data_IF_379031131261
#
_entry.id   IF_379031131261
#
_cell.length_a   1.000
_cell.length_b   1.000
_cell.length_c   1.000
_cell.angle_alpha   90.00
_cell.angle_beta   90.00
_cell.angle_gamma   90.00
#
_symmetry.space_group_name_H-M   'P 1'
#
loop_
_entity.id
_entity.type
_entity.pdbx_description
1 polymer ?
#
# COMPACT_ATOMS: atom_id res chain seq x y z
N UNK A 1 -11.98 8.91 16.36
CA UNK A 1 -11.40 7.92 15.54
C UNK A 1 -12.75 7.38 14.54
N UNK A 2 -12.55 7.02 13.66
CA UNK A 2 -13.35 7.17 12.56
C UNK A 2 -14.32 6.14 12.33
N UNK A 3 -15.10 5.83 13.07
CA UNK A 3 -15.92 4.66 12.98
C UNK A 3 -16.53 4.60 11.25
N UNK A 4 -17.06 3.51 11.29
CA UNK A 4 -17.59 2.94 9.91
C UNK A 4 -18.99 3.51 9.52
N UNK A 5 -19.82 4.22 10.43
CA UNK A 5 -20.57 5.61 9.69
C UNK A 5 -20.54 6.69 9.74
N UNK A 6 -19.37 6.88 9.93
CA UNK A 6 -18.94 8.45 9.59
C UNK A 6 -18.06 8.24 8.19
N UNK A 7 -17.44 7.11 7.71
CA UNK A 7 -16.96 6.70 6.26
C UNK A 7 -18.40 6.87 5.68
N UNK A 8 -19.27 5.88 5.75
CA UNK A 8 -20.69 6.44 5.07
C UNK A 8 -21.57 6.97 4.84
N UNK A 9 -21.30 8.18 5.93
CA UNK A 9 -21.78 9.63 5.79
C UNK A 9 -20.72 10.33 4.91
N UNK A 10 -19.38 10.02 4.86
CA UNK A 10 -18.81 11.04 3.98
C UNK A 10 -18.90 10.16 2.38
N UNK A 11 -18.64 9.35 2.16
CA UNK A 11 -19.48 8.42 0.99
C UNK A 11 -21.20 8.81 0.36
N UNK A 12 -21.79 9.05 1.22
CA UNK A 12 -23.04 9.62 0.98
C UNK A 12 -23.38 11.08 0.14
N UNK A 13 -22.30 11.92 1.48
CA UNK A 13 -21.82 13.05 0.84
C UNK A 13 -21.41 13.47 -0.33
N UNK A 14 -20.37 12.61 -0.49
CA UNK A 14 -20.19 12.51 -1.98
C UNK A 14 -20.67 12.22 -3.12
N UNK A 15 -21.39 11.17 -3.01
CA UNK A 15 -21.94 10.40 -4.08
C UNK A 15 -23.88 10.80 -4.46
N UNK A 16 -23.97 11.39 -3.46
CA UNK A 16 -25.02 11.76 -3.55
C UNK A 16 -26.51 10.51 -3.61
N UNK A 17 -25.54 9.64 -2.64
CA UNK A 17 -26.27 8.50 -2.59
C UNK A 17 -27.07 8.41 -0.91
N UNK A 18 -27.88 7.21 -0.99
CA UNK A 18 -29.07 7.40 0.43
C UNK A 18 -28.03 6.79 1.29
N UNK A 19 -27.95 6.68 2.34
CA UNK A 19 -26.91 5.83 3.39
C UNK A 19 -26.88 4.53 3.40
N UNK A 20 -28.31 4.38 3.19
CA UNK A 20 -28.66 2.91 2.99
C UNK A 20 -28.11 2.22 1.80
N UNK A 21 -28.25 2.30 0.52
CA UNK A 21 -27.68 2.30 -0.66
C UNK A 21 -25.90 2.34 -0.02
N UNK A 22 -25.29 3.64 0.05
CA UNK A 22 -23.50 3.42 0.61
C UNK A 22 -23.34 2.64 1.39
N UNK A 23 -24.05 2.10 2.51
CA UNK A 23 -23.76 0.88 3.47
C UNK A 23 -23.46 -0.62 2.67
N UNK A 24 -24.40 -0.41 1.48
CA UNK A 24 -24.47 -1.80 0.67
C UNK A 24 -22.94 -1.60 -0.11
N UNK A 25 -22.72 -0.88 -0.76
CA UNK A 25 -21.75 -0.90 -1.75
C UNK A 25 -20.65 -0.63 -0.59
N UNK A 26 -20.40 -0.01 0.77
CA UNK A 26 -19.20 -0.07 1.19
C UNK A 26 -19.04 -1.66 1.76
N UNK A 27 -20.32 -2.50 1.98
CA UNK A 27 -20.08 -4.18 2.16
C UNK A 27 -19.56 -4.59 1.22
N UNK A 28 -19.88 -4.44 -0.21
CA UNK A 28 -20.10 -4.94 -1.39
C UNK A 28 -18.72 -4.90 -2.01
N UNK A 29 -18.15 -3.55 -1.47
CA UNK A 29 -16.36 -3.43 -1.89
C UNK A 29 -15.61 -4.02 -1.26
N UNK A 30 -15.89 -4.05 0.27
CA UNK A 30 -15.04 -5.20 1.73
C UNK A 30 -14.84 -6.30 0.84
N UNK A 31 -16.42 -6.86 0.60
CA UNK A 31 -16.51 -8.81 0.13
C UNK A 31 -15.83 -8.92 -1.11
N UNK A 32 -15.67 -7.67 -2.03
CA UNK A 32 -15.50 -7.82 -3.39
C UNK A 32 -14.04 -8.20 -3.04
N UNK A 33 -13.34 -7.35 -1.91
CA UNK A 33 -11.47 -7.35 -1.97
C UNK A 33 -11.32 -8.79 -1.14
N UNK A 34 -12.00 -9.08 -0.48
CA UNK A 34 -12.21 -10.08 0.43
C UNK A 34 -12.12 -11.79 -0.09
N UNK A 35 -12.89 -11.31 -1.63
CA UNK A 35 -13.03 -12.48 -2.44
C UNK A 35 -11.93 -12.56 -3.37
N UNK A 36 -11.49 -11.94 -3.95
CA UNK A 36 -10.44 -12.47 -4.84
C UNK A 36 -9.03 -12.16 -3.90
N UNK A 37 -8.23 -11.67 -3.20
CA UNK A 37 -7.66 -11.83 -1.88
C UNK A 37 -7.70 -13.53 -1.17
N UNK A 38 -8.80 -14.19 -1.21
CA UNK A 38 -9.18 -15.54 -0.78
C UNK A 38 -8.50 -16.78 -1.93
N UNK A 39 -8.50 -16.24 -3.24
CA UNK A 39 -8.49 -16.82 -4.26
C UNK A 39 -6.67 -16.95 -4.14
N UNK A 40 -6.33 -15.82 -3.97
CA UNK A 40 -4.55 -15.24 -4.25
C UNK A 40 -4.65 -14.59 -5.05
N UNK A 41 -5.65 -13.72 -5.67
CA UNK A 41 -5.52 -12.81 -6.72
C UNK A 41 -4.48 -11.36 -6.28
N UNK A 42 -4.46 -10.77 -6.46
CA UNK A 42 -3.96 -8.89 -6.33
C UNK A 42 -4.52 -8.66 -7.10
N UNK A 43 -5.50 -7.46 -5.33
CA UNK A 43 -6.33 -6.32 -6.00
C UNK A 43 -5.38 -4.98 -6.15
N UNK A 44 -5.74 -4.18 -7.24
CA UNK A 44 -4.83 -2.83 -6.93
C UNK A 44 -6.43 -2.02 -7.36
N UNK A 45 -6.42 -1.25 -6.55
CA UNK A 45 -6.87 0.44 -6.42
C UNK A 45 -6.08 1.47 -6.58
N UNK A 46 -6.27 1.98 -7.90
CA UNK A 46 -5.63 2.68 -8.41
C UNK A 46 -5.24 3.87 -7.35
N UNK A 47 -4.37 5.04 -7.67
CA UNK A 47 -4.37 6.07 -6.18
C UNK A 47 -4.50 5.63 -4.75
N UNK A 48 -5.22 4.38 -4.79
CA UNK A 48 -5.23 4.09 -2.74
C UNK A 48 -3.99 2.96 -2.40
N UNK A 49 -3.99 2.20 -3.09
CA UNK A 49 -2.93 0.94 -3.00
C UNK A 49 -3.41 -0.27 -3.68
N UNK A 50 -2.65 -1.61 -3.12
CA UNK A 50 -2.38 -2.53 -3.50
C UNK A 50 -2.87 -3.40 -2.69
N UNK A 51 -3.80 -4.75 -2.86
CA UNK A 51 -4.09 -5.86 -1.80
C UNK A 51 -2.82 -7.39 -2.56
N UNK A 52 -2.67 -7.48 -1.65
CA UNK A 52 -1.43 -9.02 -2.16
C UNK A 52 -1.31 -10.22 -1.51
N UNK A 53 -1.74 -11.24 -1.52
CA UNK A 53 -1.10 -12.40 -0.44
C UNK A 53 0.13 -12.76 -0.39
N UNK A 54 0.81 -12.44 0.40
CA UNK A 54 1.99 -13.14 0.64
C UNK A 54 2.72 -14.26 1.39
N UNK A 55 3.02 -15.52 1.31
CA UNK A 55 3.40 -16.95 1.46
C UNK A 55 4.48 -16.76 2.42
N UNK A 56 4.07 -16.42 3.50
CA UNK A 56 5.09 -16.90 4.61
C UNK A 56 5.57 -18.13 5.25
N UNK A 57 6.76 -18.15 4.95
CA UNK A 57 8.08 -19.06 5.38
C UNK A 57 7.43 -19.96 6.77
N UNK A 58 7.52 -20.84 6.90
CA UNK A 58 7.51 -21.74 8.37
C UNK A 58 8.81 -21.38 9.31
N UNK A 59 8.84 -20.97 10.77
CA UNK A 59 9.68 -20.49 10.78
C UNK A 59 9.23 -20.97 12.03
N UNK A 60 10.32 -21.45 13.70
CA UNK A 60 10.60 -21.63 14.80
C UNK A 60 10.08 -20.26 15.32
N UNK A 61 8.68 -20.15 16.04
CA UNK A 61 8.46 -19.12 17.10
C UNK A 61 8.28 -19.84 18.97
N UNK A 62 8.46 -19.11 20.02
CA UNK A 62 8.84 -19.46 21.14
C UNK A 62 7.25 -18.75 21.69
N UNK A 63 7.17 -19.68 22.39
CA UNK A 63 5.55 -19.16 22.76
C UNK A 63 6.17 -18.33 23.92
N UNK A 64 5.69 -16.86 24.35
CA UNK A 64 5.89 -15.89 24.97
C UNK A 64 5.76 -16.39 26.95
N UNK A 65 4.49 -17.31 26.87
CA UNK A 65 4.05 -17.91 28.03
C UNK A 65 4.68 -18.83 28.55
N UNK A 66 4.84 -19.87 28.18
CA UNK A 66 5.32 -21.44 28.37
C UNK A 66 7.05 -21.49 27.98
N UNK A 67 7.34 -20.02 26.66
CA UNK A 67 9.06 -20.97 26.90
C UNK A 67 9.15 -22.14 25.50
N UNK A 68 8.20 -22.82 25.34
CA UNK A 68 8.02 -24.25 24.26
C UNK A 68 8.55 -22.95 23.16
N UNK A 69 9.50 -24.11 22.21
CA UNK A 69 9.45 -23.56 20.78
C UNK A 69 8.14 -24.63 20.03
N UNK A 70 7.58 -23.43 18.93
CA UNK A 70 6.38 -24.23 18.22
C UNK A 70 6.99 -23.97 17.12
N UNK A 71 6.38 -24.61 15.77
CA UNK A 71 6.69 -24.60 14.91
C UNK A 71 5.42 -23.90 14.02
N UNK A 72 5.96 -22.33 13.50
CA UNK A 72 4.48 -21.91 12.57
C UNK A 72 4.98 -22.74 11.30
N UNK A 73 3.99 -23.45 10.74
CA UNK A 73 3.40 -23.65 9.44
C UNK A 73 3.28 -22.71 8.54
N UNK A 74 3.55 -22.86 6.80
CA UNK A 74 3.70 -22.00 5.85
C UNK A 74 2.16 -21.19 5.90
N UNK A 75 1.56 -19.93 6.19
CA UNK A 75 1.00 -19.46 5.87
C UNK A 75 0.54 -18.02 4.84
N UNK A 76 0.14 -18.71 4.45
CA UNK A 76 -1.05 -17.31 3.39
C UNK A 76 -1.14 -16.04 4.35
N UNK A 77 -0.62 -14.95 3.97
CA UNK A 77 -1.52 -13.36 4.71
C UNK A 77 -1.40 -12.24 4.24
N UNK A 78 -2.41 -11.81 4.17
CA UNK A 78 -2.82 -10.94 3.17
C UNK A 78 -2.08 -9.52 3.62
N UNK A 79 -1.67 -8.63 2.64
CA UNK A 79 -0.85 -7.31 2.64
C UNK A 79 -1.38 -6.47 2.09
N UNK A 80 -1.66 -5.27 2.91
CA UNK A 80 -1.71 -4.28 2.05
C UNK A 80 -0.40 -3.13 1.74
N UNK A 81 -0.30 -2.63 0.70
CA UNK A 81 0.69 -1.95 -0.05
C UNK A 81 -0.11 -0.49 -0.14
N UNK A 82 0.25 0.35 1.13
CA UNK A 82 -0.18 1.44 0.79
C UNK A 82 0.26 2.60 -0.98
N UNK A 83 -0.39 2.97 -1.50
CA UNK A 83 0.01 4.54 -2.91
C UNK A 83 0.32 5.47 -2.70
N UNK A 84 0.85 6.09 -3.62
CA UNK A 84 1.03 7.41 -3.66
C UNK A 84 0.67 8.26 -2.69
N UNK A 85 -0.95 8.28 -3.21
CA UNK A 85 -1.94 9.34 -2.48
C UNK A 85 -2.35 9.21 -0.84
N UNK A 86 -1.89 7.73 -0.73
CA UNK A 86 -1.99 7.68 0.59
C UNK A 86 -0.94 7.97 1.71
N UNK A 87 0.07 8.26 1.48
CA UNK A 87 1.16 8.21 1.79
C UNK A 87 1.19 9.50 2.05
N UNK A 88 1.41 10.64 0.72
CA UNK A 88 0.97 11.79 0.94
C UNK A 88 0.27 12.21 2.44
N UNK A 89 -0.80 12.00 1.87
CA UNK A 89 -2.35 12.39 2.82
C UNK A 89 -1.81 11.74 4.18
N UNK A 90 -0.86 10.83 4.15
CA UNK A 90 -0.50 10.71 5.83
C UNK A 90 0.71 11.25 6.17
N UNK A 91 1.49 11.94 5.07
CA UNK A 91 2.86 12.59 5.42
C UNK A 91 2.75 14.13 4.74
N UNK A 92 1.82 14.88 5.79
CA UNK A 92 2.11 16.44 5.13
C UNK A 92 3.55 16.98 5.01
N UNK A 93 3.63 16.47 3.80
CA UNK A 93 5.18 17.06 3.29
C UNK A 93 4.30 17.19 2.16
N UNK A 94 4.91 18.78 1.93
CA UNK A 94 4.89 19.67 0.81
C UNK A 94 6.10 19.22 -0.10
N UNK A 95 5.63 18.15 -0.98
CA UNK A 95 6.52 17.73 -2.64
C UNK A 95 5.92 18.43 -3.35
N UNK A 96 6.60 19.80 -3.75
CA UNK A 96 5.63 20.51 -5.31
C UNK A 96 6.16 19.13 -6.16
N UNK A 97 4.54 19.44 -6.89
CA UNK A 97 4.47 18.71 -8.03
C UNK A 97 5.72 19.22 -9.20
N UNK A 98 6.76 18.06 -9.47
CA UNK A 98 7.48 18.87 -10.78
C UNK A 98 7.47 17.63 -11.47
N UNK A 99 6.81 17.79 -12.94
CA UNK A 99 6.14 16.85 -13.91
C UNK A 99 7.49 16.70 -14.75
N UNK A 100 7.81 15.74 -15.23
CA UNK A 100 8.75 14.87 -16.75
C UNK A 100 10.38 15.51 -16.54
N UNK A 101 10.87 14.85 -16.79
CA UNK A 101 11.94 14.28 -18.01
C UNK A 101 12.19 15.25 -19.29
N UNK A 102 13.67 15.25 -19.70
CA UNK A 102 14.59 14.87 -19.04
C UNK A 102 15.71 15.45 -19.34
N UNK A 103 17.25 15.31 -19.05
CA UNK A 103 18.10 16.10 -19.40
C UNK A 103 19.66 15.40 -19.52
N UNK A 104 19.79 14.08 -20.19
CA UNK A 104 20.99 13.81 -20.17
C UNK A 104 22.65 14.71 -20.07
N UNK A 105 22.99 15.13 -18.88
CA UNK A 105 24.22 15.02 -18.56
C UNK A 105 25.43 14.11 -18.56
N UNK A 106 25.76 13.41 -19.65
CA UNK A 106 27.02 12.69 -19.52
C UNK A 106 27.51 13.45 -20.52
N UNK A 107 28.71 14.43 -20.04
CA UNK A 107 30.30 14.31 -20.97
C UNK A 107 31.34 15.45 -19.83
N UNK A 108 32.14 14.05 -19.34
CA UNK A 108 33.00 14.03 -18.72
C UNK A 108 34.29 14.81 -19.13
N UNK A 109 34.40 15.66 -18.10
CA UNK A 109 35.95 16.92 -18.56
C UNK A 109 36.94 15.97 -19.11
N UNK A 110 37.50 16.79 -19.52
CA UNK A 110 38.69 15.91 -20.42
C UNK A 110 39.96 16.54 -19.54
N UNK A 111 40.84 15.72 -19.27
CA UNK A 111 42.13 15.71 -18.26
C UNK A 111 42.79 16.97 -19.08
N UNK A 112 43.48 17.63 -17.97
CA UNK A 112 45.32 18.76 -18.79
C UNK A 112 45.77 17.76 -18.08
N UNK A 113 46.80 17.00 -19.35
CA UNK A 113 48.73 16.56 -18.98
C UNK A 113 49.15 17.73 -19.01
N UNK A 114 50.06 18.23 -18.09
CA UNK A 114 51.30 18.86 -18.04
C UNK A 114 52.29 18.42 -17.06
N UNK A 115 53.01 17.65 -16.94
CA UNK A 115 54.12 17.26 -16.34
C UNK A 115 55.07 18.39 -16.48
N UNK A 116 55.99 19.10 -15.99
CA UNK A 116 56.90 19.92 -16.41
C UNK A 116 57.98 19.58 -16.36
N UNK A 117 59.12 19.63 -17.20
CA UNK A 117 60.89 19.44 -16.56
C UNK A 117 61.49 18.46 -16.59
#
# INVERSE_FOLDING_TARGET
MAAKQELINYVANQTNLSKVNTNKVINALLEAITHYISQGDVVHLNNFGTFEVKKRAARLSHDVNSGKKIILSEQKVPIFKAGKALKIAAQQTNTPEEEAEPSFCLSTEESPKAFTE
#
